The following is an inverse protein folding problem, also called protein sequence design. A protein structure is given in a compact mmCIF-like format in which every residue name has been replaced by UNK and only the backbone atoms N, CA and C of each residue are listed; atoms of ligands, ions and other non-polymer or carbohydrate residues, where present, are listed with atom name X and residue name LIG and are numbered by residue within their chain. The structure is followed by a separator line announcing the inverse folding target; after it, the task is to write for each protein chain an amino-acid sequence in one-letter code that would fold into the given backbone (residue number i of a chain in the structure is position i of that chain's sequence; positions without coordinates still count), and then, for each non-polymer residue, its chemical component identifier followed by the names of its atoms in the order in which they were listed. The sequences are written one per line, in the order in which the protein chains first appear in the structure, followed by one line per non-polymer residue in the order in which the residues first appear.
data_IF_282204125991
#
_entry.id   IF_282204125991
#
_cell.length_a   1.000
_cell.length_b   1.000
_cell.length_c   1.000
_cell.angle_alpha   90.00
_cell.angle_beta   90.00
_cell.angle_gamma   90.00
#
_symmetry.space_group_name_H-M   'P 1'
#
loop_
_entity.id
_entity.type
_entity.pdbx_description
1 polymer ?
#
# COMPACT_ATOMS: atom_id res chain seq x y z
N UNK A 1 -30.07 43.52 17.62
CA UNK A 1 -28.81 43.42 16.83
C UNK A 1 -28.56 41.62 16.50
N UNK A 2 -29.01 41.49 15.47
CA UNK A 2 -29.29 40.00 15.00
C UNK A 2 -28.15 39.23 14.72
N UNK A 3 -27.23 38.45 15.32
CA UNK A 3 -26.19 37.69 15.62
C UNK A 3 -26.40 36.83 13.97
N UNK A 4 -26.25 36.79 12.68
CA UNK A 4 -25.82 36.18 11.76
C UNK A 4 -24.89 35.59 11.91
N UNK A 5 -25.44 33.90 12.22
CA UNK A 5 -24.73 33.09 12.40
C UNK A 5 -24.34 32.67 10.86
N UNK A 6 -23.24 33.09 10.44
CA UNK A 6 -22.53 32.25 9.09
C UNK A 6 -22.43 30.89 9.34
N UNK A 7 -23.04 30.28 8.40
CA UNK A 7 -22.95 28.65 7.47
C UNK A 7 -21.11 28.68 7.80
N UNK A 8 -20.78 27.68 8.85
CA UNK A 8 -19.11 27.18 8.66
C UNK A 8 -20.14 26.34 7.18
N UNK A 9 -19.07 26.43 5.98
CA UNK A 9 -19.15 25.37 4.86
C UNK A 9 -19.38 24.00 5.18
N UNK A 10 -19.90 23.47 5.09
CA UNK A 10 -19.76 21.73 5.35
C UNK A 10 -17.89 21.40 4.69
N UNK A 11 -17.57 21.15 6.74
CA UNK A 11 -16.44 20.53 6.31
C UNK A 11 -16.24 19.28 5.49
N UNK A 12 -15.79 19.01 4.51
CA UNK A 12 -16.30 18.06 3.52
C UNK A 12 -15.44 16.79 3.99
N UNK A 13 -16.16 15.93 4.90
CA UNK A 13 -15.00 14.77 5.38
C UNK A 13 -14.20 14.22 4.14
N UNK A 14 -12.98 14.32 4.82
CA UNK A 14 -11.69 14.21 4.11
C UNK A 14 -11.39 12.83 3.40
N UNK A 15 -12.18 11.56 4.57
CA UNK A 15 -12.80 10.32 3.55
C UNK A 15 -13.11 10.51 2.79
N UNK A 16 -14.48 11.34 2.19
CA UNK A 16 -15.36 10.83 1.45
C UNK A 16 -14.87 11.75 0.10
N UNK A 17 -14.21 12.79 0.83
CA UNK A 17 -13.47 13.26 -0.82
C UNK A 17 -12.06 12.53 -1.19
N UNK A 18 -11.35 11.96 -0.36
CA UNK A 18 -10.39 11.12 -0.92
C UNK A 18 -11.21 9.77 -1.58
N UNK A 19 -12.16 8.99 -1.64
CA UNK A 19 -13.06 8.01 -2.34
C UNK A 19 -13.66 8.65 -3.46
N UNK A 20 -14.12 9.79 -3.48
CA UNK A 20 -15.09 10.28 -4.55
C UNK A 20 -14.44 10.55 -5.51
N UNK A 21 -12.93 11.44 -5.41
CA UNK A 21 -11.76 11.28 -6.45
C UNK A 21 -11.28 9.74 -6.76
N UNK A 22 -10.66 9.23 -5.49
CA UNK A 22 -10.33 7.91 -6.50
C UNK A 22 -10.91 7.11 -7.41
N UNK A 23 -12.05 6.72 -7.13
CA UNK A 23 -13.25 6.48 -8.28
C UNK A 23 -13.66 7.10 -8.94
N UNK A 24 -13.23 8.37 -9.22
CA UNK A 24 -13.63 9.71 -10.04
C UNK A 24 -13.63 9.26 -11.31
N UNK A 25 -14.82 9.19 -12.75
CA UNK A 25 -13.81 8.95 -13.78
C UNK A 25 -14.44 10.93 -14.71
N UNK A 26 -13.24 11.48 -15.02
CA UNK A 26 -12.13 10.42 -15.14
C UNK A 26 -11.09 10.44 -14.00
N UNK A 27 -10.75 10.23 -13.10
CA UNK A 27 -9.85 9.23 -12.46
C UNK A 27 -8.58 9.04 -12.56
N UNK A 28 -7.51 9.53 -11.67
CA UNK A 28 -6.06 8.75 -12.37
C UNK A 28 -5.94 7.44 -12.86
N UNK A 29 -6.23 6.25 -11.99
CA UNK A 29 -6.29 5.05 -12.27
C UNK A 29 -7.03 4.84 -13.48
N UNK A 30 -7.80 5.31 -14.01
CA UNK A 30 -8.94 5.10 -15.00
C UNK A 30 -7.91 5.59 -15.98
N UNK A 31 -7.26 6.47 -16.08
CA UNK A 31 -6.36 7.47 -17.46
C UNK A 31 -5.38 6.96 -17.51
N UNK A 32 -4.79 5.76 -16.40
CA UNK A 32 -3.83 4.49 -16.70
C UNK A 32 -3.62 3.99 -17.00
N UNK A 33 -4.66 3.36 -16.97
CA UNK A 33 -5.45 2.29 -17.76
C UNK A 33 -5.91 2.06 -19.10
N UNK A 34 -6.19 3.50 -19.49
CA UNK A 34 -6.52 4.28 -20.78
C UNK A 34 -5.08 3.98 -21.55
N UNK A 35 -3.56 4.17 -20.62
CA UNK A 35 -2.25 4.44 -21.08
C UNK A 35 -2.01 5.80 -21.11
N UNK A 36 -2.40 6.48 -20.35
CA UNK A 36 -2.83 8.65 -19.87
C UNK A 36 -2.31 8.77 -19.06
N UNK A 37 -0.76 9.01 -19.24
CA UNK A 37 -0.52 9.98 -17.51
C UNK A 37 -1.27 11.37 -17.48
N UNK A 38 -2.13 11.39 -16.68
CA UNK A 38 -2.84 12.77 -16.65
C UNK A 38 -2.56 13.64 -15.14
N UNK A 39 -1.49 14.10 -15.33
CA UNK A 39 -1.01 15.20 -14.19
C UNK A 39 -1.75 16.11 -13.35
N UNK A 40 -3.10 16.36 -14.04
CA UNK A 40 -3.99 17.16 -13.42
C UNK A 40 -4.94 15.75 -12.62
N UNK A 41 -5.06 14.69 -13.03
CA UNK A 41 -5.93 14.01 -12.36
C UNK A 41 -4.95 13.30 -11.53
N UNK A 42 -3.29 13.34 -11.14
CA UNK A 42 -2.85 12.57 -10.34
C UNK A 42 -2.64 13.91 -8.95
N UNK A 43 -2.47 15.01 -8.91
CA UNK A 43 -2.46 16.31 -8.72
C UNK A 43 -3.89 15.93 -7.55
N UNK A 44 -4.71 16.48 -8.08
CA UNK A 44 -6.49 16.00 -7.36
C UNK A 44 -6.26 14.69 -6.25
N UNK A 45 -5.96 13.63 -6.95
CA UNK A 45 -5.86 12.61 -5.87
C UNK A 45 -4.54 12.65 -4.77
N UNK A 46 -3.36 12.90 -5.14
CA UNK A 46 -2.59 13.64 -3.83
C UNK A 46 -3.16 14.33 -2.84
N UNK A 47 -3.93 15.40 -3.44
CA UNK A 47 -4.37 16.77 -2.39
C UNK A 47 -5.41 16.14 -1.83
N UNK A 48 -6.20 15.30 -2.41
CA UNK A 48 -7.12 14.27 -1.44
C UNK A 48 -6.40 13.20 -0.36
N UNK A 49 -5.52 12.51 -0.89
CA UNK A 49 -4.50 11.69 0.10
C UNK A 49 -4.24 13.13 1.19
N UNK A 50 -3.39 13.69 1.29
CA UNK A 50 -2.56 14.50 1.94
C UNK A 50 -3.90 15.00 2.73
N UNK A 51 -5.01 15.26 2.21
CA UNK A 51 -6.36 16.26 2.83
C UNK A 51 -6.73 14.77 4.21
N UNK A 52 -6.83 14.05 3.60
CA UNK A 52 -6.80 12.55 4.62
C UNK A 52 -5.74 12.54 5.27
N UNK A 53 -4.70 12.18 5.11
CA UNK A 53 -3.50 12.04 6.07
C UNK A 53 -3.05 13.58 6.84
N UNK A 54 -3.46 14.51 6.92
CA UNK A 54 -3.57 15.29 7.64
C UNK A 54 -5.34 15.57 8.74
N UNK A 55 -5.79 14.92 8.25
CA UNK A 55 -7.32 14.99 9.41
C UNK A 55 -7.17 14.30 10.23
N UNK A 56 -7.75 14.86 11.74
CA UNK A 56 -7.92 13.55 12.62
C UNK A 56 -8.39 12.16 12.12
N UNK A 57 -7.55 11.13 12.36
CA UNK A 57 -8.15 9.67 12.26
C UNK A 57 -7.09 8.77 13.02
N UNK A 58 -7.92 7.28 13.15
CA UNK A 58 -7.36 6.42 13.76
C UNK A 58 -6.30 6.41 13.04
N UNK A 59 -4.76 6.21 13.85
CA UNK A 59 -3.83 5.96 13.77
C UNK A 59 -2.90 4.02 13.43
N UNK A 60 -3.97 3.06 13.74
CA UNK A 60 -3.38 2.07 14.42
C UNK A 60 -4.55 1.65 12.99
N UNK A 61 -5.34 1.92 12.52
CA UNK A 61 -6.39 1.34 11.09
C UNK A 61 -6.84 1.78 10.56
N UNK A 62 -7.25 1.76 9.39
CA UNK A 62 -8.02 2.64 8.15
C UNK A 62 -9.12 1.20 7.69
N UNK A 63 -10.10 1.58 6.86
CA UNK A 63 -10.80 0.72 5.65
C UNK A 63 -9.85 0.19 4.77
N UNK A 64 -10.44 -0.49 3.94
CA UNK A 64 -9.85 -1.36 3.20
C UNK A 64 -9.95 0.19 2.18
N UNK A 65 -10.72 0.29 2.16
CA UNK A 65 -11.09 1.37 0.34
C UNK A 65 -10.09 2.39 0.73
N UNK A 66 -9.95 2.76 1.89
CA UNK A 66 -8.45 3.90 2.16
C UNK A 66 -7.61 3.24 1.57
N UNK A 67 -6.45 2.13 2.16
CA UNK A 67 -5.77 1.71 1.81
C UNK A 67 -5.50 1.42 0.35
N UNK A 68 -6.51 0.77 -0.50
CA UNK A 68 -6.88 0.75 -1.91
C UNK A 68 -6.66 2.17 -2.62
N UNK A 69 -7.00 3.40 -2.06
CA UNK A 69 -6.76 4.43 -2.27
C UNK A 69 -5.05 4.63 -2.61
N UNK A 70 -4.48 4.45 -1.41
CA UNK A 70 -3.34 4.77 -1.53
C UNK A 70 -2.36 3.93 -2.26
N UNK A 71 -2.41 2.35 -2.05
CA UNK A 71 -1.47 1.32 -2.76
C UNK A 71 -2.21 1.22 -4.05
N UNK A 72 -3.54 1.26 -4.39
CA UNK A 72 -3.55 1.26 -6.01
C UNK A 72 -2.85 1.78 -6.68
N UNK A 73 -3.14 3.13 -6.65
CA UNK A 73 -2.20 4.51 -7.80
C UNK A 73 -1.13 4.21 -7.78
N UNK A 74 -0.35 4.12 -6.73
CA UNK A 74 1.07 3.82 -6.55
C UNK A 74 1.40 2.43 -7.71
N UNK A 75 0.95 1.47 -7.63
CA UNK A 75 1.42 0.43 -8.33
C UNK A 75 1.36 0.98 -9.74
N UNK A 76 -0.14 1.00 -9.79
CA UNK A 76 -0.25 1.29 -11.23
C UNK A 76 0.41 2.06 -11.88
N UNK A 77 0.57 3.82 -11.60
CA UNK A 77 1.93 4.60 -11.68
C UNK A 77 3.07 3.44 -12.15
N UNK A 78 3.29 3.30 -11.57
CA UNK A 78 4.66 2.59 -11.40
C UNK A 78 5.00 1.72 -12.67
N UNK A 79 4.04 0.57 -13.05
CA UNK A 79 3.79 -0.39 -14.27
C UNK A 79 3.69 0.67 -15.49
N UNK A 80 2.87 1.72 -15.06
CA UNK A 80 2.78 2.35 -16.22
C UNK A 80 4.58 3.17 -16.80
N UNK A 81 4.70 3.79 -15.79
CA UNK A 81 5.78 4.25 -16.23
C UNK A 81 6.53 2.79 -17.02
N UNK A 82 6.90 1.78 -16.07
CA UNK A 82 8.03 0.68 -16.18
C UNK A 82 7.84 0.28 -18.28
N UNK A 83 6.34 0.67 -18.76
CA UNK A 83 6.46 -0.02 -20.05
C UNK A 83 6.52 1.24 -20.97
N UNK A 84 6.12 2.25 -20.06
CA UNK A 84 6.66 3.84 -21.10
C UNK A 84 7.92 4.34 -21.29
N UNK A 85 8.68 4.17 -20.52
CA UNK A 85 10.04 5.05 -20.01
C UNK A 85 11.26 4.18 -19.51
N UNK A 86 12.12 3.19 -20.06
CA UNK A 86 13.25 2.77 -19.76
C UNK A 86 14.17 3.38 -19.80
N UNK A 87 14.24 4.80 -18.65
CA UNK A 87 15.75 5.41 -18.79
C UNK A 87 15.92 7.05 -19.13
N UNK A 88 15.07 7.71 -18.41
CA UNK A 88 15.48 9.27 -18.36
C UNK A 88 15.18 9.85 -16.73
N UNK A 89 16.03 10.28 -16.31
CA UNK A 89 16.23 10.59 -15.15
C UNK A 89 15.29 12.06 -15.01
N UNK A 90 14.55 12.37 -14.32
CA UNK A 90 14.19 13.91 -14.51
C UNK A 90 12.43 13.63 -15.70
N UNK A 91 11.69 12.33 -15.55
CA UNK A 91 10.36 12.23 -16.19
C UNK A 91 9.41 12.46 -14.93
N UNK A 92 8.25 13.53 -15.82
CA UNK A 92 6.93 13.76 -14.38
C UNK A 92 6.91 12.29 -14.01
N UNK A 93 6.62 10.97 -15.01
CA UNK A 93 6.06 9.76 -14.51
C UNK A 93 7.14 9.57 -13.37
N UNK A 94 8.11 9.34 -13.02
CA UNK A 94 8.86 9.42 -11.96
C UNK A 94 8.87 10.11 -10.46
N UNK A 95 8.57 11.16 -10.60
CA UNK A 95 8.23 12.39 -9.68
C UNK A 95 6.90 11.50 -9.14
N UNK A 96 5.94 11.54 -10.24
CA UNK A 96 4.40 10.94 -9.85
C UNK A 96 4.71 9.92 -9.11
N UNK A 97 5.12 9.00 -9.71
CA UNK A 97 5.32 7.57 -8.62
C UNK A 97 6.08 8.13 -6.86
N UNK A 98 7.61 8.30 -6.76
CA UNK A 98 7.96 9.21 -5.83
C UNK A 98 6.70 9.65 -4.88
N UNK A 99 5.61 10.93 -5.34
CA UNK A 99 5.07 11.66 -4.84
C UNK A 99 3.56 10.37 -4.45
N UNK A 100 3.53 9.38 -5.16
CA UNK A 100 2.61 8.38 -4.71
C UNK A 100 2.95 7.62 -3.36
N UNK A 101 4.35 7.32 -3.36
CA UNK A 101 5.45 6.44 -2.65
C UNK A 101 4.98 6.72 -1.55
N UNK A 102 5.30 8.65 -1.34
CA UNK A 102 5.10 8.89 -0.22
C UNK A 102 4.02 9.14 0.11
N UNK A 103 2.81 9.02 -0.12
CA UNK A 103 1.59 9.46 0.61
C UNK A 103 0.71 8.14 0.73
N UNK A 104 1.60 6.33 0.59
CA UNK A 104 1.41 5.54 0.66
C UNK A 104 2.41 5.13 1.83
N UNK A 105 3.81 5.47 1.91
CA UNK A 105 4.86 5.45 3.02
C UNK A 105 3.98 5.93 4.48
N UNK A 106 3.30 7.67 4.22
CA UNK A 106 3.03 7.94 5.30
C UNK A 106 1.79 7.46 6.02
N UNK A 107 0.43 6.53 5.24
CA UNK A 107 -0.48 5.69 5.29
C UNK A 107 0.23 4.56 6.45
N UNK A 108 1.18 3.69 5.36
CA UNK A 108 1.64 2.83 6.26
C UNK A 108 2.59 2.37 7.49
N UNK A 109 3.41 3.47 7.21
CA UNK A 109 4.37 3.22 8.06
C UNK A 109 3.97 4.66 9.40
N UNK A 110 3.09 5.37 9.50
CA UNK A 110 2.72 5.90 10.68
C UNK A 110 3.26 7.62 10.63
N UNK A 111 4.11 7.56 9.80
CA UNK A 111 5.58 8.89 9.72
C UNK A 111 5.31 9.54 8.27
N UNK A 112 5.89 10.65 8.10
CA UNK A 112 5.71 11.55 6.84
C UNK A 112 7.16 11.17 6.78
N UNK A 113 7.55 11.27 5.53
CA UNK A 113 9.09 11.35 4.94
C UNK A 113 10.29 11.82 4.99
N UNK A 114 9.43 13.32 5.13
CA UNK A 114 9.77 14.65 5.47
C UNK A 114 9.02 15.68 5.43
N UNK A 115 8.05 16.58 6.16
CA UNK A 115 7.68 17.88 5.89
C UNK A 115 8.08 18.36 7.26
N UNK A 116 8.62 19.65 6.83
CA UNK A 116 9.39 20.64 7.79
C UNK A 116 7.81 21.06 8.44
N UNK A 117 7.62 20.97 9.67
CA UNK A 117 6.15 21.51 10.95
C UNK A 117 5.66 20.28 11.41
N UNK A 118 6.23 19.52 12.22
CA UNK A 118 6.10 18.75 13.10
C UNK A 118 4.96 19.33 14.12
N UNK A 119 3.86 19.15 14.39
CA UNK A 119 3.02 18.76 15.62
C UNK A 119 2.35 17.59 15.52
N UNK A 120 2.88 16.24 15.84
CA UNK A 120 1.74 15.58 16.65
C UNK A 120 1.72 15.04 17.46
N UNK A 121 0.51 15.06 18.37
CA UNK A 121 0.14 14.14 19.30
C UNK A 121 -0.16 13.16 19.49
N UNK A 122 0.99 12.40 20.70
CA UNK A 122 0.61 10.80 20.90
C UNK A 122 -1.20 10.56 21.04
N UNK A 123 -1.78 10.05 20.64
CA UNK A 123 -2.58 9.48 20.77
C UNK A 123 -3.07 8.35 21.37
N UNK A 124 -4.11 7.63 21.99
CA UNK A 124 -4.15 6.33 23.08
C UNK A 124 -4.79 5.60 21.81
N UNK A 125 -4.76 4.50 21.53
CA UNK A 125 -4.93 3.63 20.21
C UNK A 125 -6.21 2.77 21.00
N UNK A 126 -7.32 2.66 21.06
CA UNK A 126 -8.62 2.02 21.27
C UNK A 126 -8.88 1.09 19.99
N UNK A 127 -8.07 -0.30 20.01
CA UNK A 127 -8.48 -1.55 19.04
C UNK A 127 -9.92 -1.88 19.65
N UNK A 128 -11.07 -1.75 18.51
CA UNK A 128 -11.77 -3.04 18.27
C UNK A 128 -11.02 -4.89 18.39
N UNK A 129 -11.35 -5.72 19.10
CA UNK A 129 -10.80 -6.51 19.34
C UNK A 129 -10.87 -7.55 17.79
N UNK A 130 -10.00 -7.59 17.22
CA UNK A 130 -9.42 -9.24 16.67
C UNK A 130 -10.13 -9.97 17.02
N UNK A 131 -10.35 -11.16 16.83
CA UNK A 131 -10.51 -12.62 17.44
C UNK A 131 -9.49 -12.55 18.10
N UNK A 132 -9.52 -13.60 19.52
CA UNK A 132 -8.00 -14.39 19.75
C UNK A 132 -7.39 -15.10 19.26
N UNK A 133 -8.22 -15.63 17.65
CA UNK A 133 -7.64 -16.59 16.89
C UNK A 133 -6.89 -15.01 15.82
N UNK A 134 -7.27 -14.28 15.34
CA UNK A 134 -6.95 -13.34 14.45
C UNK A 134 -5.92 -12.37 15.01
N UNK A 135 -5.62 -12.15 16.52
CA UNK A 135 -4.29 -11.90 16.98
C UNK A 135 -3.55 -12.81 16.72
N UNK A 136 -3.96 -13.77 17.08
CA UNK A 136 -2.37 -14.79 17.14
C UNK A 136 -2.15 -14.55 15.76
N UNK A 137 -2.96 -14.56 14.88
CA UNK A 137 -2.35 -14.84 13.14
C UNK A 137 -1.63 -13.87 12.46
N UNK A 138 -1.64 -12.28 13.56
CA UNK A 138 -1.37 -11.04 12.77
C UNK A 138 -0.11 -11.20 13.78
N UNK A 139 0.12 -11.35 15.08
CA UNK A 139 1.10 -11.66 16.38
C UNK A 139 1.89 -12.71 15.12
N UNK A 140 1.70 -13.49 14.72
CA UNK A 140 2.77 -14.77 13.83
C UNK A 140 3.11 -14.06 12.48
N UNK A 141 2.52 -13.46 12.06
CA UNK A 141 2.74 -12.53 10.66
C UNK A 141 4.10 -11.72 11.32
N UNK A 142 3.76 -10.45 11.92
CA UNK A 142 4.15 -9.71 12.42
C UNK A 142 6.26 -10.30 13.22
N UNK A 143 5.89 -10.89 13.99
CA UNK A 143 6.85 -11.95 13.94
C UNK A 143 8.12 -12.79 13.09
N UNK A 144 7.43 -13.29 11.90
CA UNK A 144 8.10 -13.53 10.64
C UNK A 144 9.05 -12.46 10.08
N UNK A 145 7.81 -11.25 10.12
CA UNK A 145 8.45 -10.05 9.15
C UNK A 145 9.40 -9.46 10.41
N UNK A 146 9.65 -9.87 11.41
CA UNK A 146 10.47 -8.85 12.13
C UNK A 146 12.01 -9.85 12.79
N UNK A 147 11.73 -11.18 12.23
CA UNK A 147 12.57 -12.27 12.86
C UNK A 147 13.67 -11.99 12.57
N UNK A 148 14.45 -11.77 14.03
CA UNK A 148 16.13 -11.50 13.52
C UNK A 148 16.79 -12.65 12.63
N UNK A 149 16.58 -13.68 12.28
CA UNK A 149 17.15 -14.76 11.30
C UNK A 149 15.74 -14.83 10.05
N UNK A 150 15.45 -13.72 10.12
CA UNK A 150 14.19 -13.54 8.66
C UNK A 150 14.38 -13.31 7.47
N UNK A 151 13.13 -13.50 6.71
CA UNK A 151 14.37 -13.61 4.98
C UNK A 151 14.28 -12.06 5.09
N UNK A 152 13.83 -10.70 5.66
CA UNK A 152 13.59 -9.91 5.00
C UNK A 152 15.14 -9.08 5.60
N UNK A 153 15.42 -9.78 6.58
CA UNK A 153 16.49 -9.03 7.15
C UNK A 153 17.80 -9.82 6.42
N UNK A 154 18.17 -11.11 6.20
CA UNK A 154 18.66 -12.24 5.47
C UNK A 154 18.57 -10.99 3.70
N UNK A 155 17.54 -10.94 3.25
CA UNK A 155 17.72 -10.01 1.73
C UNK A 155 18.67 -8.61 2.10
N UNK A 156 17.97 -8.34 2.74
CA UNK A 156 18.49 -6.11 3.21
C UNK A 156 19.86 -6.63 3.22
N UNK A 157 20.64 -7.24 4.26
CA UNK A 157 21.82 -7.28 4.86
C UNK A 157 22.75 -8.00 4.30
N UNK A 158 22.46 -9.73 3.83
CA UNK A 158 23.28 -10.04 3.32
C UNK A 158 23.14 -10.81 1.98
N UNK A 159 22.39 -10.07 1.00
CA UNK A 159 22.05 -10.66 -0.22
C UNK A 159 21.51 -11.71 -0.06
N UNK A 160 21.11 -12.43 0.64
CA UNK A 160 20.59 -13.88 -0.01
C UNK A 160 19.14 -14.11 -0.07
N UNK A 161 19.17 -15.32 -0.34
CA UNK A 161 17.39 -15.39 -0.75
C UNK A 161 17.27 -16.96 0.28
N UNK A 162 16.94 -16.68 1.30
CA UNK A 162 16.74 -17.89 2.04
C UNK A 162 15.06 -17.65 1.57
N UNK A 163 14.88 -19.53 0.98
CA UNK A 163 13.81 -19.89 0.33
C UNK A 163 12.74 -20.61 1.46
N UNK A 164 13.51 -20.96 2.77
CA UNK A 164 12.37 -21.25 3.88
C UNK A 164 12.06 -19.89 4.81
N UNK A 165 12.97 -18.72 5.02
CA UNK A 165 12.25 -17.86 5.21
C UNK A 165 11.20 -17.01 4.71
N UNK A 166 11.23 -16.93 3.01
CA UNK A 166 10.60 -16.59 2.02
C UNK A 166 9.02 -17.01 2.33
N UNK A 167 9.16 -18.75 2.41
CA UNK A 167 7.61 -19.50 2.56
C UNK A 167 7.35 -19.14 3.60
N UNK A 168 7.84 -19.29 5.18
CA UNK A 168 7.11 -19.31 6.51
C UNK A 168 6.44 -17.34 6.16
N UNK A 169 7.33 -16.70 5.85
CA UNK A 169 6.58 -15.32 5.63
C UNK A 169 5.33 -15.31 4.83
N UNK A 170 5.42 -15.96 3.62
CA UNK A 170 4.21 -15.91 2.75
C UNK A 170 3.26 -16.42 3.53
N UNK A 171 3.29 -17.77 4.06
CA UNK A 171 2.31 -18.65 4.35
C UNK A 171 1.64 -17.69 5.81
N UNK A 172 2.47 -17.14 6.19
CA UNK A 172 1.71 -16.10 8.06
C UNK A 172 1.34 -14.99 7.03
N UNK A 173 1.71 -14.30 6.14
CA UNK A 173 0.81 -13.46 5.27
C UNK A 173 -0.27 -14.61 4.74
N UNK A 174 -0.61 -15.58 4.22
CA UNK A 174 -1.61 -15.91 4.23
C UNK A 174 -2.63 -16.11 4.69
N UNK A 175 -2.45 -16.77 6.11
CA UNK A 175 -3.14 -16.72 7.67
C UNK A 175 -3.35 -15.72 7.18
N UNK A 176 -2.84 -14.90 7.95
CA UNK A 176 -3.32 -12.94 7.89
C UNK A 176 -4.42 -12.92 6.83
N UNK A 177 -4.72 -13.38 5.68
CA UNK A 177 -5.56 -12.52 4.58
C UNK A 177 -6.81 -13.72 5.04
N UNK A 178 -6.63 -14.70 5.33
CA UNK A 178 -7.30 -15.90 5.80
C UNK A 178 -8.53 -15.16 6.77
N UNK A 179 -7.73 -14.96 7.63
CA UNK A 179 -8.42 -14.38 8.72
C UNK A 179 -8.68 -12.73 8.94
N UNK A 180 -8.75 -11.83 7.85
CA UNK A 180 -9.17 -11.07 7.76
C UNK A 180 -10.95 -11.23 7.46
N UNK A 181 -10.91 -11.98 6.33
CA UNK A 181 -12.52 -12.26 6.44
C UNK A 181 -12.79 -11.16 5.39
N UNK A 182 -14.18 -10.63 5.72
CA UNK A 182 -15.12 -9.61 4.85
C UNK A 182 -14.33 -8.15 5.81
N UNK A 183 -14.11 -8.09 6.66
CA UNK A 183 -13.66 -6.93 7.72
C UNK A 183 -13.24 -5.95 6.97
N UNK A 184 -13.78 -4.89 6.89
CA UNK A 184 -13.78 -3.59 5.83
C UNK A 184 -12.59 -3.25 6.23
N UNK A 185 -11.87 -2.91 7.89
CA UNK A 185 -10.87 -2.64 8.56
C UNK A 185 -9.48 -3.43 8.35
N UNK A 186 -8.35 -2.59 7.89
CA UNK A 186 -6.97 -2.97 8.35
C UNK A 186 -6.59 -2.72 9.73
N UNK A 187 -5.74 -3.40 9.92
CA UNK A 187 -4.41 -2.74 10.90
C UNK A 187 -3.44 -2.65 10.10
N UNK A 188 -2.92 -1.21 10.62
CA UNK A 188 -2.12 -0.81 9.98
C UNK A 188 -0.72 -1.24 10.16
N UNK A 189 -0.45 -1.98 11.09
CA UNK A 189 1.60 -2.68 11.13
C UNK A 189 0.75 -3.92 10.13
N UNK A 190 0.33 -4.26 9.99
CA UNK A 190 -0.34 -5.49 8.81
C UNK A 190 -0.01 -5.06 7.64
N UNK A 191 -0.84 -3.89 7.13
CA UNK A 191 -1.32 -3.31 6.01
C UNK A 191 0.96 -3.01 5.73
N UNK A 192 1.09 -2.33 6.68
CA UNK A 192 2.62 -2.35 6.93
C UNK A 192 3.31 -3.21 6.11
N UNK A 193 3.14 -4.17 6.21
CA UNK A 193 4.08 -5.34 6.09
C UNK A 193 3.79 -5.96 4.38
N UNK A 194 2.30 -5.63 4.23
CA UNK A 194 2.04 -6.45 2.66
C UNK A 194 2.80 -5.16 1.66
N UNK A 195 2.52 -3.99 2.23
CA UNK A 195 3.11 -3.04 1.47
C UNK A 195 4.19 -2.75 0.82
N UNK A 196 5.29 -2.94 2.26
CA UNK A 196 6.39 -2.96 2.09
C UNK A 196 7.10 -4.31 1.63
N UNK A 197 6.51 -5.33 1.46
CA UNK A 197 7.28 -6.45 0.82
C UNK A 197 7.25 -6.62 -0.63
N UNK A 198 5.98 -6.33 -1.08
CA UNK A 198 5.32 -5.77 -2.31
C UNK A 198 6.35 -5.17 -3.32
N UNK A 199 6.65 -4.07 -2.27
CA UNK A 199 7.39 -3.30 -3.08
C UNK A 199 8.98 -3.92 -3.01
N UNK A 200 9.35 -3.78 -1.50
CA UNK A 200 10.80 -4.05 -1.39
C UNK A 200 11.62 -5.33 -1.80
N UNK A 201 10.65 -6.37 -1.90
CA UNK A 201 11.29 -7.81 -2.41
C UNK A 201 11.82 -7.54 -3.74
N UNK A 202 10.45 -7.47 -5.08
CA UNK A 202 11.22 -7.13 -6.14
C UNK A 202 12.47 -5.82 -6.61
N UNK A 203 12.40 -4.91 -5.80
CA UNK A 203 13.18 -3.86 -6.13
C UNK A 203 14.26 -4.05 -5.83
N UNK A 204 14.41 -4.86 -4.52
CA UNK A 204 16.37 -5.44 -4.32
C UNK A 204 16.45 -6.74 -4.67
N UNK A 205 15.79 -7.78 -5.28
CA UNK A 205 16.44 -8.44 -6.11
C UNK A 205 17.04 -7.95 -7.32
N UNK A 206 15.79 -7.06 -7.78
CA UNK A 206 16.46 -6.67 -9.21
C UNK A 206 17.41 -5.88 -9.37
N UNK A 207 18.35 -5.49 -8.74
CA UNK A 207 19.45 -5.22 -8.12
C UNK A 207 20.04 -5.44 -8.94
N UNK A 208 21.49 -4.75 -9.61
CA UNK A 208 22.27 -5.50 -10.53
C UNK A 208 23.31 -5.92 -9.74
N UNK A 209 23.44 -5.81 -8.28
CA UNK A 209 24.30 -6.47 -8.09
C UNK A 209 23.41 -7.65 -6.57
N UNK A 210 21.98 -7.81 -7.31
CA UNK A 210 22.14 -9.05 -6.49
C UNK A 210 22.59 -10.61 -6.98
N UNK A 211 22.69 -11.27 -6.23
CA UNK A 211 23.19 -13.13 -6.26
C UNK A 211 22.42 -13.95 -6.94
N UNK A 212 21.92 -13.69 -8.05
CA UNK A 212 20.30 -14.39 -8.69
C UNK A 212 21.21 -16.06 -8.50
N UNK A 213 21.09 -16.65 -7.64
CA UNK A 213 21.12 -18.10 -8.06
C UNK A 213 19.84 -18.88 -8.38
N UNK A 214 18.99 -18.72 -8.29
CA UNK A 214 17.97 -19.39 -8.70
C UNK A 214 17.72 -18.79 -10.04
N UNK A 215 16.59 -19.58 -10.95
CA UNK A 215 16.81 -19.35 -12.46
C UNK A 215 15.23 -18.14 -11.95
N UNK A 216 15.36 -17.20 -13.08
CA UNK A 216 14.20 -15.68 -13.50
C UNK A 216 13.02 -15.90 -12.61
N UNK A 217 12.25 -17.17 -13.24
CA UNK A 217 11.11 -17.57 -12.95
C UNK A 217 10.56 -17.68 -11.34
N UNK A 218 11.62 -18.57 -11.04
CA UNK A 218 11.11 -18.61 -9.59
C UNK A 218 11.11 -17.07 -8.60
N UNK A 219 11.98 -16.28 -8.99
CA UNK A 219 11.65 -14.93 -8.50
C UNK A 219 10.41 -14.28 -8.76
N UNK A 220 10.52 -14.31 -10.24
CA UNK A 220 9.21 -13.83 -11.15
C UNK A 220 7.69 -14.44 -10.15
N UNK A 221 7.56 -16.06 -9.88
CA UNK A 221 6.70 -16.07 -9.04
C UNK A 221 6.56 -16.17 -7.83
N UNK A 222 7.39 -15.47 -6.80
CA UNK A 222 7.99 -15.15 -5.65
C UNK A 222 6.91 -13.54 -5.69
N UNK A 223 7.63 -13.16 -6.71
CA UNK A 223 6.81 -11.42 -6.94
C UNK A 223 5.44 -11.55 -7.09
N UNK A 224 5.06 -12.61 -7.45
CA UNK A 224 3.72 -12.74 -8.05
C UNK A 224 2.82 -12.91 -6.65
N UNK A 225 2.83 -14.09 -5.81
CA UNK A 225 2.63 -14.53 -4.82
C UNK A 225 2.56 -13.04 -3.87
N UNK A 226 3.44 -12.45 -3.47
CA UNK A 226 3.40 -11.06 -2.73
C UNK A 226 2.31 -10.12 -3.45
N UNK A 227 2.57 -10.69 -4.72
CA UNK A 227 1.13 -8.82 -5.08
C UNK A 227 0.08 -9.43 -4.83
N UNK A 228 -0.10 -10.83 -5.54
CA UNK A 228 -1.65 -11.81 -5.13
C UNK A 228 -2.01 -11.28 -3.76
N UNK A 229 -1.11 -11.83 -2.62
CA UNK A 229 -1.36 -11.22 -1.71
C UNK A 229 -1.44 -9.75 -1.18
N UNK A 230 -1.29 -8.81 -1.61
CA UNK A 230 -1.32 -7.71 -1.77
C UNK A 230 -2.89 -7.52 -2.06
N UNK A 231 -2.82 -7.80 -3.09
CA UNK A 231 -4.42 -7.41 -4.05
C UNK A 231 -5.49 -8.22 -3.30
N UNK A 232 -5.16 -9.25 -2.48
CA UNK A 232 -6.42 -9.72 -1.71
C UNK A 232 -7.05 -9.07 0.02
N UNK A 233 -5.21 -7.89 0.14
CA UNK A 233 -5.33 -7.31 1.31
C UNK A 233 -6.24 -6.18 1.14
N UNK A 234 -5.69 -5.29 0.21
CA UNK A 234 -6.01 -3.79 -0.39
C UNK A 234 -7.14 -3.68 -0.96
N UNK A 235 -7.56 -4.89 -2.04
CA UNK A 235 -8.78 -4.91 -2.87
C UNK A 235 -10.18 -5.82 -2.66
N UNK A 236 -9.79 -7.39 -1.50
CA UNK A 236 -10.31 -7.59 -1.30
C UNK A 236 -10.96 -8.83 -2.71
N UNK A 237 -11.56 -10.07 -2.69
CA UNK A 237 -11.78 -11.33 -3.33
C UNK A 237 -12.82 -10.83 -4.32
N UNK A 238 -13.54 -10.04 -4.42
CA UNK A 238 -14.38 -9.90 -5.08
C UNK A 238 -13.73 -9.50 -7.07
N UNK A 239 -12.86 -8.46 -6.71
CA UNK A 239 -11.73 -7.87 -7.48
C UNK A 239 -10.96 -9.02 -8.55
N UNK A 240 -10.55 -9.46 -7.45
CA UNK A 240 -9.14 -10.80 -7.78
C UNK A 240 -10.35 -12.58 -8.68
N UNK A 241 -11.04 -12.67 -8.20
CA UNK A 241 -12.23 -13.54 -9.17
C UNK A 241 -12.44 -13.38 -10.47
N UNK A 242 -12.41 -11.77 -10.56
CA UNK A 242 -13.08 -11.27 -12.14
C UNK A 242 -11.40 -11.79 -13.20
N UNK A 243 -10.58 -11.58 -12.56
CA UNK A 243 -8.66 -11.71 -13.24
C UNK A 243 -8.39 -13.20 -13.53
N UNK A 244 -8.97 -14.02 -13.05
CA UNK A 244 -8.87 -15.51 -12.79
C UNK A 244 -9.69 -16.07 -13.97
N UNK A 245 -11.08 -15.62 -14.28
CA UNK A 245 -11.80 -16.54 -15.28
C UNK A 245 -11.64 -15.56 -16.47
N UNK A 246 -10.73 -15.07 -16.77
CA UNK A 246 -9.97 -14.13 -18.05
C UNK A 246 -9.03 -15.28 -18.55
N UNK A 247 -8.65 -15.69 -18.35
CA UNK A 247 -7.56 -15.83 -18.61
C UNK A 247 -7.75 -17.17 -19.93
N UNK A 248 -7.55 -17.21 -20.67
CA UNK A 248 -8.08 -18.48 -22.21
C UNK A 248 -6.94 -19.51 -22.00
#
# INVERSE_FOLDING_TARGET
MAFLSEANPESVDPKRALLSEFFSEPGFVVRLHDGVWDEAALQRLLSAQRAYLTSPRDAARFERDVAQAFWLPHREARRYCAQVAPSRSNDPCERGCEQLHDMAYWLFMGEPVSLDDAVFAQMPSASPALSADGLKVRQAMLDESLAEDGFLLRLRCELEWDRDGFARLVDAMRGYVAAQGEVGWLDREAAEVFWYVEWFVPQWVSRPNFPRKLAPEHYEQAFDDLRDLAILLFVGNESHATRQEQTP
#
